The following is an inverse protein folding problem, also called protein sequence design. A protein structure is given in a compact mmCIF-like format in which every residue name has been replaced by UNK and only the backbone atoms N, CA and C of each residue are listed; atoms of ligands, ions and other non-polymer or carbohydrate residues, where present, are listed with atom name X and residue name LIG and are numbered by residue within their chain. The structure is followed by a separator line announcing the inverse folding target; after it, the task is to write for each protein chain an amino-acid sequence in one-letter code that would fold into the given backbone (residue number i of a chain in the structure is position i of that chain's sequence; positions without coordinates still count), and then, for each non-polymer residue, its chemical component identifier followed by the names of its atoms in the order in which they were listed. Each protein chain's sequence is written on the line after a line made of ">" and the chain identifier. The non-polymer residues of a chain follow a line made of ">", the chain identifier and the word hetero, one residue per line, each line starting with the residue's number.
data_IF_911556651351
#
_entry.id   IF_911556651351
#
_cell.length_a   1.000
_cell.length_b   1.000
_cell.length_c   1.000
_cell.angle_alpha   90.00
_cell.angle_beta   90.00
_cell.angle_gamma   90.00
#
_symmetry.space_group_name_H-M   'P 1'
#
loop_
_entity.id
_entity.type
_entity.pdbx_description
1 polymer ?
#
# COMPACT_ATOMS: atom_id res chain seq x y z
N UNK A 1 -24.10 22.35 -7.19
CA UNK A 1 -23.94 21.20 -7.71
C UNK A 1 -23.20 21.94 -8.97
N UNK A 2 -21.88 21.79 -9.76
CA UNK A 2 -21.17 22.29 -10.50
C UNK A 2 -21.20 21.09 -11.69
N UNK A 3 -21.18 21.68 -12.95
CA UNK A 3 -20.98 21.02 -13.97
C UNK A 3 -19.84 20.95 -14.40
N UNK A 4 -19.42 20.02 -15.08
CA UNK A 4 -18.07 19.82 -15.62
C UNK A 4 -18.15 18.84 -17.02
N UNK A 5 -17.11 18.37 -17.58
CA UNK A 5 -16.38 17.46 -18.36
C UNK A 5 -15.39 17.04 -18.56
N UNK A 6 -15.25 15.29 -18.38
CA UNK A 6 -14.11 14.58 -18.38
C UNK A 6 -14.81 13.43 -19.40
N UNK A 7 -13.22 13.60 -20.22
CA UNK A 7 -13.48 12.65 -21.29
C UNK A 7 -14.52 12.27 -22.54
N UNK A 8 -15.00 14.21 -22.46
CA UNK A 8 -16.12 14.09 -23.09
C UNK A 8 -17.05 13.88 -22.27
N UNK A 9 -17.46 13.34 -21.50
CA UNK A 9 -18.86 12.98 -20.43
C UNK A 9 -18.62 13.99 -19.72
N UNK A 10 -20.26 14.88 -19.83
CA UNK A 10 -20.90 15.43 -18.86
C UNK A 10 -20.97 15.18 -17.77
N UNK A 11 -20.63 15.68 -16.45
CA UNK A 11 -21.11 14.81 -15.27
C UNK A 11 -21.06 16.21 -14.20
N UNK A 12 -21.56 15.97 -13.25
CA UNK A 12 -22.06 16.68 -12.21
C UNK A 12 -21.21 16.71 -10.80
N UNK A 13 -20.64 17.16 -10.14
CA UNK A 13 -20.00 17.39 -8.69
C UNK A 13 -20.45 18.48 -7.63
N UNK A 14 -19.94 17.80 -6.42
CA UNK A 14 -20.76 19.04 -5.47
C UNK A 14 -19.66 20.38 -5.34
N UNK A 15 -19.98 21.46 -4.85
CA UNK A 15 -18.74 22.71 -4.96
C UNK A 15 -18.10 22.37 -3.87
N UNK A 16 -16.25 22.21 -4.04
CA UNK A 16 -15.37 21.85 -3.78
C UNK A 16 -15.29 20.59 -3.84
N UNK A 17 -15.59 19.66 -4.11
CA UNK A 17 -14.70 18.76 -4.22
C UNK A 17 -14.01 18.28 -5.28
N UNK A 18 -13.02 17.39 -5.37
CA UNK A 18 -11.95 17.68 -5.81
C UNK A 18 -12.50 16.91 -7.16
N UNK A 19 -11.74 16.80 -8.54
CA UNK A 19 -11.61 16.13 -9.66
C UNK A 19 -11.92 14.59 -8.99
N UNK A 20 -10.49 14.42 -8.31
CA UNK A 20 -10.94 12.50 -8.29
C UNK A 20 -11.83 12.40 -7.71
N UNK A 21 -12.51 12.86 -6.62
CA UNK A 21 -13.87 13.12 -6.29
C UNK A 21 -14.67 12.70 -7.26
N UNK A 22 -14.99 13.56 -7.44
CA UNK A 22 -16.37 13.95 -8.60
C UNK A 22 -16.09 12.92 -9.92
N UNK A 23 -14.51 12.33 -10.66
CA UNK A 23 -14.81 11.44 -10.81
C UNK A 23 -15.00 10.15 -10.97
N UNK A 24 -14.23 9.64 -10.00
CA UNK A 24 -14.91 8.56 -9.09
C UNK A 24 -16.50 7.97 -8.65
N UNK A 25 -17.16 9.39 -8.58
CA UNK A 25 -18.54 8.98 -7.48
C UNK A 25 -19.05 9.03 -9.50
N UNK A 26 -18.79 9.28 -10.78
CA UNK A 26 -18.97 8.95 -12.32
C UNK A 26 -18.51 8.24 -12.39
N UNK A 27 -17.57 7.02 -12.17
CA UNK A 27 -17.25 5.67 -12.44
C UNK A 27 -16.53 5.92 -13.77
N UNK A 28 -15.66 6.88 -13.47
CA UNK A 28 -14.60 7.60 -14.11
C UNK A 28 -13.04 7.28 -13.33
N UNK A 29 -12.32 6.21 -13.41
CA UNK A 29 -11.54 6.12 -12.80
C UNK A 29 -9.98 6.87 -13.24
N UNK A 30 -9.20 6.95 -12.36
CA UNK A 30 -8.30 7.78 -12.28
C UNK A 30 -7.20 7.37 -11.32
N UNK A 31 -6.14 6.59 -11.35
CA UNK A 31 -5.04 5.79 -10.27
C UNK A 31 -4.03 6.76 -9.75
N UNK A 32 -4.37 6.19 -8.06
CA UNK A 32 -3.59 6.57 -6.98
C UNK A 32 -2.96 5.54 -6.49
N UNK A 33 -1.98 6.32 -6.27
CA UNK A 33 -1.10 5.49 -4.74
C UNK A 33 -1.43 6.07 -3.10
N UNK A 34 -1.37 7.36 -3.52
CA UNK A 34 -0.90 8.07 -1.94
C UNK A 34 -1.96 8.41 -1.72
N UNK A 35 -3.25 8.24 -2.49
CA UNK A 35 -4.58 9.31 -1.73
C UNK A 35 -5.32 7.91 -0.91
N UNK A 36 -5.99 8.41 0.45
CA UNK A 36 -6.31 7.48 1.24
C UNK A 36 -7.81 8.83 1.68
N UNK A 37 -8.64 8.04 2.09
CA UNK A 37 -9.80 8.74 2.33
C UNK A 37 -9.52 9.04 4.33
N UNK A 38 -9.28 8.12 4.51
CA UNK A 38 -8.61 8.67 5.65
C UNK A 38 -7.73 8.93 6.38
N UNK A 39 -6.55 9.57 5.53
CA UNK A 39 -5.77 10.93 5.79
C UNK A 39 -5.84 12.30 4.94
N UNK A 40 -4.75 13.02 5.35
CA UNK A 40 -4.71 14.57 4.67
C UNK A 40 -4.74 14.11 3.36
N UNK A 41 -4.71 14.76 2.11
CA UNK A 41 -4.08 14.60 1.10
C UNK A 41 -3.04 15.38 0.78
N UNK A 42 -2.17 14.13 0.60
CA UNK A 42 -0.35 14.04 0.46
C UNK A 42 0.07 14.52 -1.09
N UNK A 43 -0.76 14.04 -2.24
CA UNK A 43 -0.86 14.66 -3.36
C UNK A 43 1.29 14.27 -4.68
N UNK A 44 2.25 13.63 -3.09
CA UNK A 44 3.37 12.87 -4.12
C UNK A 44 3.20 11.71 -5.20
N UNK A 45 2.06 10.63 -5.43
CA UNK A 45 2.48 9.96 -6.04
C UNK A 45 3.01 10.21 -7.43
N UNK A 46 2.35 11.15 -8.12
CA UNK A 46 2.36 11.29 -9.43
C UNK A 46 1.46 11.07 -10.24
N UNK A 47 0.74 9.93 -9.67
CA UNK A 47 -0.18 8.97 -10.61
C UNK A 47 -1.60 9.65 -10.92
N UNK A 48 -1.95 10.67 -10.64
CA UNK A 48 -3.80 11.16 -10.20
C UNK A 48 -3.68 12.37 -11.37
N UNK A 49 -2.36 12.69 -12.28
CA UNK A 49 -2.72 13.54 -12.77
C UNK A 49 -3.38 13.62 -13.91
N UNK A 50 -4.06 15.00 -13.92
CA UNK A 50 -4.90 14.80 -15.49
C UNK A 50 -4.62 16.33 -15.85
N UNK A 51 -5.36 16.52 -17.25
CA UNK A 51 -4.76 17.75 -18.52
C UNK A 51 -6.21 18.26 -18.05
N UNK A 52 -6.51 19.74 -18.12
CA UNK A 52 -7.25 20.75 -17.92
C UNK A 52 -7.24 21.59 -18.96
N UNK A 53 -8.17 21.82 -19.89
CA UNK A 53 -8.19 22.92 -21.34
C UNK A 53 -8.03 24.05 -20.07
N UNK A 54 -6.26 24.77 -20.95
CA UNK A 54 -6.68 25.93 -20.75
C UNK A 54 -5.98 26.41 -19.49
N UNK A 55 -5.09 24.85 -19.30
CA UNK A 55 -4.24 25.27 -17.92
C UNK A 55 -2.90 24.54 -18.49
N UNK A 56 -1.63 25.19 -18.88
CA UNK A 56 -0.23 24.71 -18.93
C UNK A 56 -0.36 23.47 -18.32
N UNK A 57 -0.21 23.46 -17.39
CA UNK A 57 0.53 22.71 -16.30
C UNK A 57 -0.46 21.84 -16.38
N UNK A 58 -0.03 20.00 -15.93
CA UNK A 58 -1.37 19.19 -15.26
C UNK A 58 -1.54 19.56 -13.91
N UNK A 59 -2.77 18.93 -13.90
CA UNK A 59 -3.14 19.19 -12.24
C UNK A 59 -3.07 18.11 -11.50
N UNK A 60 -2.92 17.73 -10.67
CA UNK A 60 -2.84 16.63 -9.38
C UNK A 60 -5.05 16.56 -9.22
N UNK A 61 -5.43 15.36 -9.24
CA UNK A 61 -6.45 15.16 -9.41
C UNK A 61 -7.30 15.40 -8.31
N UNK A 62 -6.43 14.60 -6.82
CA UNK A 62 -6.50 14.42 -5.88
C UNK A 62 -6.64 15.96 -5.00
N UNK A 63 -5.99 16.69 -5.66
CA UNK A 63 -6.10 17.98 -4.69
C UNK A 63 -6.60 19.18 -5.17
N UNK A 64 -6.68 19.51 -6.39
CA UNK A 64 -7.65 20.16 -7.57
C UNK A 64 -8.98 20.17 -7.02
N UNK A 65 -9.27 21.43 -6.79
CA UNK A 65 -10.60 20.94 -7.43
C UNK A 65 -11.35 21.75 -8.41
N UNK A 66 -12.44 20.94 -8.24
CA UNK A 66 -13.61 21.11 -10.04
C UNK A 66 -14.21 22.78 -9.93
N UNK A 67 -14.06 23.22 -11.01
CA UNK A 67 -14.89 24.47 -11.10
C UNK A 67 -16.08 24.10 -12.71
N UNK A 68 -16.62 25.42 -12.58
CA UNK A 68 -17.88 25.18 -13.63
C UNK A 68 -17.13 25.46 -15.25
N UNK A 69 -18.06 24.33 -15.89
CA UNK A 69 -17.56 24.59 -17.16
C UNK A 69 -15.99 23.87 -17.18
N UNK A 70 -15.32 23.22 -16.60
CA UNK A 70 -14.23 23.04 -16.72
C UNK A 70 -14.32 21.21 -17.53
N UNK A 71 -12.80 21.46 -18.59
CA UNK A 71 -13.07 19.72 -19.43
C UNK A 71 -11.67 19.63 -18.74
N UNK A 72 -11.52 18.26 -18.85
CA UNK A 72 -10.14 17.44 -18.27
C UNK A 72 -10.62 16.10 -19.13
N UNK A 73 -8.78 15.70 -19.57
CA UNK A 73 -8.65 14.64 -19.66
C UNK A 73 -7.80 13.86 -19.39
N UNK A 74 -8.01 12.35 -19.05
CA UNK A 74 -7.51 11.34 -17.92
C UNK A 74 -6.59 10.76 -18.80
N UNK A 75 -6.45 10.60 -19.96
CA UNK A 75 -5.62 10.18 -20.76
C UNK A 75 -4.95 10.38 -21.94
N UNK A 76 -5.05 11.89 -21.86
CA UNK A 76 -3.95 12.61 -22.78
C UNK A 76 -2.74 12.08 -23.11
N UNK A 77 -1.96 12.32 -24.21
CA UNK A 77 -0.48 11.76 -24.21
C UNK A 77 0.51 12.43 -23.50
N UNK A 78 -0.04 13.81 -22.80
CA UNK A 78 0.87 14.25 -21.75
C UNK A 78 0.97 13.43 -20.68
N UNK A 79 -0.86 13.49 -19.82
CA UNK A 79 -0.63 12.48 -18.74
C UNK A 79 -0.54 11.29 -18.69
N UNK A 80 -0.33 10.74 -19.95
CA UNK A 80 -0.09 9.06 -19.84
C UNK A 80 2.01 8.79 -19.97
N UNK A 81 2.23 9.62 -20.76
CA UNK A 81 3.68 10.01 -20.26
C UNK A 81 3.94 10.37 -18.89
N UNK A 82 3.74 11.39 -18.56
CA UNK A 82 4.07 11.97 -16.76
C UNK A 82 3.70 10.43 -15.86
N UNK A 83 2.47 10.13 -16.31
CA UNK A 83 2.39 8.72 -15.36
C UNK A 83 3.44 7.58 -15.60
N UNK A 84 3.61 7.35 -16.70
CA UNK A 84 5.18 6.65 -16.91
C UNK A 84 6.11 6.89 -16.41
N UNK A 85 6.64 8.19 -16.22
CA UNK A 85 7.66 8.98 -15.73
C UNK A 85 7.66 8.36 -14.86
N UNK A 86 6.45 8.85 -13.65
CA UNK A 86 6.27 8.98 -12.44
C UNK A 86 6.38 7.21 -11.90
N UNK A 87 5.77 6.41 -12.62
CA UNK A 87 5.97 5.04 -12.36
C UNK A 87 7.63 4.78 -12.15
N UNK A 88 7.89 4.93 -13.30
CA UNK A 88 9.56 4.73 -13.61
C UNK A 88 10.04 5.38 -12.37
N UNK A 89 9.80 6.03 -11.86
CA UNK A 89 10.63 6.86 -10.44
C UNK A 89 10.30 5.98 -9.28
N UNK A 90 9.06 6.11 -9.09
CA UNK A 90 8.93 4.98 -8.03
C UNK A 90 9.33 3.90 -8.24
N UNK A 91 9.53 3.20 -8.75
CA UNK A 91 10.11 1.79 -9.26
C UNK A 91 11.61 1.87 -9.29
N UNK A 92 12.42 3.53 -9.43
CA UNK A 92 13.71 3.09 -9.53
C UNK A 92 14.44 2.58 -8.26
N UNK A 93 13.83 2.94 -7.14
CA UNK A 93 14.23 2.62 -5.76
C UNK A 93 13.62 1.44 -5.08
N UNK A 94 12.71 0.67 -5.98
CA UNK A 94 12.35 -0.41 -5.53
C UNK A 94 13.01 -1.71 -6.23
N UNK A 95 13.62 -2.37 -5.23
CA UNK A 95 14.83 -3.18 -5.12
C UNK A 95 14.08 -4.67 -5.94
N UNK A 96 12.38 -4.76 -5.99
CA UNK A 96 12.35 -6.13 -6.10
C UNK A 96 11.61 -7.40 -5.78
N UNK A 97 11.64 -6.78 -3.88
CA UNK A 97 11.84 -8.27 -3.15
C UNK A 97 10.33 -8.44 -2.92
N UNK A 98 9.44 -8.71 -3.95
CA UNK A 98 7.98 -8.81 -3.61
C UNK A 98 8.06 -9.92 -2.86
N UNK A 99 9.02 -10.74 -2.10
CA UNK A 99 9.23 -11.53 -1.03
C UNK A 99 9.99 -11.08 0.00
N UNK A 100 9.23 -11.10 1.42
CA UNK A 100 10.46 -10.01 2.17
C UNK A 100 11.54 -11.38 2.63
N UNK A 101 12.75 -10.78 3.00
CA UNK A 101 14.17 -11.38 3.24
C UNK A 101 13.83 -12.44 4.69
N UNK A 102 12.74 -11.92 5.44
CA UNK A 102 12.49 -12.82 6.54
C UNK A 102 11.90 -14.18 5.91
N UNK A 103 11.39 -14.16 4.83
CA UNK A 103 10.51 -15.25 4.27
C UNK A 103 11.26 -16.05 3.62
N UNK A 104 11.85 -14.95 2.99
CA UNK A 104 13.02 -16.14 1.98
C UNK A 104 14.33 -16.71 2.82
N UNK A 105 14.85 -15.85 3.92
CA UNK A 105 15.88 -17.27 4.73
C UNK A 105 15.58 -17.54 5.62
N UNK A 106 14.15 -18.13 5.94
CA UNK A 106 13.62 -18.76 7.00
C UNK A 106 13.39 -20.05 6.45
N UNK A 107 13.98 -21.14 6.54
CA UNK A 107 14.81 -22.81 6.25
C UNK A 107 12.88 -23.22 6.00
N UNK A 108 11.63 -22.62 6.75
CA UNK A 108 10.08 -23.10 6.24
C UNK A 108 9.62 -22.04 5.41
N UNK A 109 10.47 -20.82 5.09
CA UNK A 109 9.30 -19.80 4.17
C UNK A 109 7.94 -19.78 4.81
N UNK A 110 8.12 -19.56 6.03
CA UNK A 110 7.13 -19.05 6.62
C UNK A 110 6.67 -17.71 6.22
N UNK A 111 5.72 -17.09 6.60
CA UNK A 111 5.01 -15.69 6.21
C UNK A 111 5.54 -15.02 7.80
N UNK A 112 6.56 -14.50 7.83
CA UNK A 112 7.28 -14.01 9.27
C UNK A 112 6.52 -12.70 9.28
N UNK A 113 6.34 -11.95 8.35
CA UNK A 113 5.90 -10.29 8.31
C UNK A 113 4.60 -11.00 8.72
N UNK A 114 3.59 -11.38 8.41
CA UNK A 114 2.23 -11.62 8.58
C UNK A 114 2.38 -12.24 9.91
N UNK A 115 2.45 -12.92 10.57
CA UNK A 115 2.27 -13.76 11.86
C UNK A 115 2.97 -12.32 13.01
N UNK A 116 3.69 -11.66 12.31
CA UNK A 116 4.80 -10.50 13.34
C UNK A 116 3.60 -9.45 13.26
N UNK A 117 2.77 -8.90 12.42
CA UNK A 117 2.06 -7.82 11.89
C UNK A 117 0.86 -8.31 13.02
N UNK A 118 0.37 -9.98 12.61
CA UNK A 118 -1.01 -10.12 14.07
C UNK A 118 -0.45 -10.37 14.96
N UNK A 119 0.40 -10.33 15.82
CA UNK A 119 1.19 -10.39 17.06
C UNK A 119 0.36 -8.82 17.26
N UNK A 120 1.51 -8.00 16.31
CA UNK A 120 1.24 -6.68 16.67
C UNK A 120 0.08 -6.26 17.09
N UNK A 121 -0.90 -6.13 16.26
CA UNK A 121 -2.15 -6.26 16.19
C UNK A 121 -3.01 -6.90 17.14
N UNK A 122 -2.68 -7.91 18.00
CA UNK A 122 -2.99 -8.71 19.33
C UNK A 122 -3.89 -9.48 19.16
N UNK A 123 -3.79 -9.72 17.31
CA UNK A 123 -4.73 -11.11 16.42
C UNK A 123 -3.56 -12.44 16.98
N UNK A 124 -3.59 -12.76 18.10
CA UNK A 124 -3.20 -13.97 18.27
C UNK A 124 -3.47 -15.07 18.22
N UNK A 125 -4.60 -15.69 17.45
CA UNK A 125 -5.10 -16.46 17.09
C UNK A 125 -5.26 -16.88 15.62
N UNK A 126 -5.12 -15.60 14.85
CA UNK A 126 -5.01 -15.74 13.90
C UNK A 126 -3.34 -15.74 13.39
N UNK A 127 -2.34 -15.52 13.88
CA UNK A 127 -0.69 -15.72 14.47
C UNK A 127 -0.33 -16.94 13.83
N UNK A 128 -0.93 -17.92 15.61
CA UNK A 128 -0.36 -19.00 15.67
C UNK A 128 -1.12 -20.26 14.39
N UNK A 129 -2.34 -19.62 13.89
CA UNK A 129 -3.02 -20.51 12.59
C UNK A 129 -2.10 -20.31 11.33
N UNK A 130 -1.58 -18.62 11.15
CA UNK A 130 -0.66 -18.19 10.43
C UNK A 130 0.92 -19.67 10.17
N UNK A 131 1.11 -19.15 11.33
CA UNK A 131 2.48 -19.82 11.96
C UNK A 131 2.31 -21.92 11.44
N UNK A 132 1.26 -22.32 11.93
CA UNK A 132 0.86 -23.85 11.83
C UNK A 132 0.33 -23.95 10.19
N UNK A 133 0.44 -23.41 9.39
CA UNK A 133 0.62 -23.32 7.62
C UNK A 133 1.72 -24.35 7.45
N UNK A 134 2.62 -23.43 7.85
CA UNK A 134 4.19 -23.76 7.41
C UNK A 134 5.26 -24.86 8.75
N UNK A 135 4.53 -24.44 9.73
CA UNK A 135 5.73 -25.16 10.80
C UNK A 135 4.27 -25.60 11.78
N UNK A 136 4.36 -27.03 11.89
CA UNK A 136 3.38 -27.64 12.51
C UNK A 136 3.84 -27.64 13.87
N UNK A 137 4.67 -27.44 14.57
CA UNK A 137 5.13 -27.81 16.00
C UNK A 137 5.76 -26.25 16.39
N UNK A 138 4.87 -25.21 16.30
CA UNK A 138 5.65 -24.13 16.21
C UNK A 138 6.28 -23.95 17.75
N UNK A 139 5.78 -24.23 19.20
CA UNK A 139 6.35 -24.15 20.60
C UNK A 139 7.78 -24.98 20.02
N UNK A 140 7.92 -26.32 19.95
CA UNK A 140 9.26 -26.16 19.63
C UNK A 140 10.15 -25.70 18.69
N UNK A 141 9.51 -25.51 17.60
CA UNK A 141 10.64 -24.44 16.62
C UNK A 141 10.97 -23.05 16.70
N UNK A 142 10.02 -22.59 17.65
CA UNK A 142 10.31 -21.50 18.86
C UNK A 142 11.88 -21.20 19.52
N UNK A 143 11.90 -22.74 19.90
CA UNK A 143 12.79 -22.56 20.93
C UNK A 143 14.11 -23.55 20.37
N UNK A 144 14.15 -23.70 19.22
CA UNK A 144 14.96 -24.00 18.64
C UNK A 144 15.88 -23.77 16.95
N UNK A 145 14.62 -22.47 17.01
CA UNK A 145 15.03 -21.37 15.31
C UNK A 145 16.39 -21.29 15.61
N UNK A 146 16.97 -21.50 14.43
CA UNK A 146 18.64 -20.86 14.05
C UNK A 146 18.33 -19.80 13.52
N UNK A 147 16.88 -19.07 13.64
CA UNK A 147 16.82 -17.47 13.17
C UNK A 147 17.65 -16.17 11.72
N UNK A 148 17.86 -17.39 10.77
CA UNK A 148 18.35 -16.55 9.76
C UNK A 148 17.76 -15.65 9.25
N UNK A 149 16.84 -14.95 9.26
CA UNK A 149 16.03 -14.54 9.26
C UNK A 149 15.94 -13.10 9.86
N UNK A 150 16.17 -13.16 10.70
CA UNK A 150 16.47 -11.96 11.87
C UNK A 150 18.00 -11.04 11.47
N UNK A 151 19.18 -11.85 10.88
CA UNK A 151 20.12 -11.32 10.47
C UNK A 151 19.97 -10.92 9.09
N UNK A 152 18.91 -11.16 8.06
CA UNK A 152 18.40 -10.58 7.01
C UNK A 152 17.63 -9.54 6.91
N UNK A 153 17.03 -9.54 8.41
CA UNK A 153 16.42 -8.38 8.49
C UNK A 153 16.17 -7.20 7.74
N UNK A 154 15.89 -6.20 7.32
CA UNK A 154 15.90 -4.76 6.60
C UNK A 154 15.18 -3.86 7.80
N UNK A 155 15.00 -3.89 8.86
CA UNK A 155 14.57 -3.23 9.95
C UNK A 155 15.73 -2.64 10.35
N UNK A 156 17.08 -3.39 10.33
CA UNK A 156 18.53 -3.10 10.68
C UNK A 156 18.79 -1.76 9.56
N UNK A 157 18.40 -1.17 8.79
CA UNK A 157 18.78 0.08 8.03
C UNK A 157 18.00 1.22 8.71
N UNK A 158 17.14 0.65 9.66
CA UNK A 158 16.05 1.97 10.04
C UNK A 158 17.04 1.51 11.92
N UNK A 159 16.62 0.74 12.45
CA UNK A 159 16.86 0.78 13.91
C UNK A 159 17.76 -0.84 14.03
N UNK A 160 16.88 -1.85 14.76
CA UNK A 160 17.43 -3.53 14.83
C UNK A 160 16.45 -4.05 14.33
N UNK A 161 16.89 -5.42 14.04
CA UNK A 161 16.48 -6.89 13.77
C UNK A 161 15.12 -6.73 14.49
N UNK A 162 13.57 -7.31 13.95
CA UNK A 162 12.66 -7.59 14.48
C UNK A 162 13.34 -8.98 15.51
N UNK A 163 12.80 -9.61 16.62
CA UNK A 163 12.88 -11.10 17.39
C UNK A 163 12.18 -11.72 16.71
N UNK A 164 11.94 -12.37 15.83
CA UNK A 164 10.88 -13.14 14.97
C UNK A 164 11.19 -14.27 15.58
N UNK A 165 12.21 -14.80 16.21
CA UNK A 165 12.28 -16.49 16.74
C UNK A 165 11.25 -16.02 18.01
N UNK A 166 11.43 -15.18 18.59
CA UNK A 166 10.68 -14.92 20.00
C UNK A 166 9.28 -14.89 20.05
N UNK A 167 9.22 -13.90 19.08
CA UNK A 167 7.67 -13.69 18.93
C UNK A 167 7.01 -14.67 18.18
N UNK A 168 7.76 -15.45 17.44
CA UNK A 168 6.80 -17.27 17.02
C UNK A 168 6.89 -18.23 18.59
N UNK A 169 8.01 -18.18 19.30
CA UNK A 169 8.02 -18.84 20.76
C UNK A 169 6.71 -17.88 21.50
N UNK A 170 6.41 -16.89 21.39
CA UNK A 170 5.45 -16.45 21.91
C UNK A 170 4.07 -16.36 21.64
N UNK A 171 3.40 -16.67 20.12
CA UNK A 171 2.40 -17.31 20.18
C UNK A 171 2.38 -18.53 20.34
N UNK A 172 2.92 -19.54 20.39
CA UNK A 172 2.73 -20.64 20.31
C UNK A 172 2.37 -21.07 21.84
N UNK A 173 3.35 -19.94 22.57
CA UNK A 173 3.10 -20.39 24.15
C UNK A 173 1.86 -19.67 24.40
N UNK A 174 1.18 -18.96 24.09
CA UNK A 174 0.13 -18.28 24.33
C UNK A 174 -1.51 -19.58 23.66
N UNK A 175 -0.47 -20.11 22.45
CA UNK A 175 -1.53 -21.28 21.92
C UNK A 175 -1.60 -22.65 22.93
N UNK A 176 -0.17 -23.12 23.20
CA UNK A 176 -0.48 -24.08 24.42
C UNK A 176 -0.99 -24.27 25.53
N UNK A 177 -1.36 -22.66 26.02
CA UNK A 177 -1.99 -22.15 27.37
C UNK A 177 -3.42 -21.25 27.20
N UNK A 178 -3.99 -22.06 25.85
CA UNK A 178 -5.33 -22.15 25.78
C UNK A 178 -6.47 -23.03 26.51
N UNK A 179 -6.84 -23.14 27.26
CA UNK A 179 -7.77 -24.17 27.97
C UNK A 179 -8.88 -24.15 26.73
#
# INVERSE_FOLDING_TARGET
>A
MIHLTINGKAIQAPEGATILEAARANGIDIPTLCYDKAVEIYGACGLCVVEAEGIPKLLRSCSAKVSEGMVINTESPRVVQSRKIAMELLMSAHDGDCVAPCQLNCPARTDCQGYVGLIANGEYDSAIKLIKNKIPLPASIGRVCPHPCEKACRRKNVEEPINIAQLKAFAADIDLNKD
#
